data_IF_558124330942
#
_entry.id   IF_558124330942
#
_cell.length_a   1.000
_cell.length_b   1.000
_cell.length_c   1.000
_cell.angle_alpha   90.00
_cell.angle_beta   90.00
_cell.angle_gamma   90.00
#
_symmetry.space_group_name_H-M   'P 1'
#
loop_
_entity.id
_entity.type
_entity.pdbx_description
1 polymer ?
#
# COMPACT_ATOMS: atom_id res chain seq x y z
N UNK A 1 -58.12 72.22 -11.15
CA UNK A 1 -58.09 72.02 -9.90
C UNK A 1 -57.48 70.43 -9.12
N UNK A 2 -56.52 71.21 -8.33
CA UNK A 2 -56.08 69.67 -7.37
C UNK A 2 -55.14 68.69 -8.19
N UNK A 3 -54.10 68.66 -8.16
CA UNK A 3 -52.84 68.38 -7.03
C UNK A 3 -53.30 67.65 -6.21
N UNK A 4 -52.14 66.44 -5.69
CA UNK A 4 -51.83 65.64 -5.13
C UNK A 4 -52.47 64.52 -5.10
N UNK A 5 -51.66 63.34 -5.12
CA UNK A 5 -50.46 63.04 -4.59
C UNK A 5 -50.01 62.13 -4.95
N UNK A 6 -48.25 62.61 -4.85
CA UNK A 6 -47.27 61.17 -5.09
C UNK A 6 -46.82 61.47 -3.76
N UNK A 7 -47.04 59.79 -3.70
CA UNK A 7 -46.11 59.12 -2.83
C UNK A 7 -45.74 58.16 -2.77
N UNK A 8 -44.63 58.21 -3.34
CA UNK A 8 -43.41 57.69 -2.10
C UNK A 8 -44.21 55.39 -2.10
N UNK A 9 -43.34 54.98 -3.64
CA UNK A 9 -43.29 53.59 -2.95
C UNK A 9 -41.38 53.60 -3.44
N UNK A 10 -40.67 53.63 -2.03
CA UNK A 10 -39.17 53.31 -2.06
C UNK A 10 -39.31 51.29 -2.24
N UNK A 11 -38.92 51.29 -3.24
CA UNK A 11 -38.85 49.89 -3.47
C UNK A 11 -37.89 49.05 -2.25
N UNK A 12 -37.88 48.82 -1.02
CA UNK A 12 -36.81 47.91 -0.49
C UNK A 12 -36.36 47.02 -1.72
N UNK A 13 -34.99 47.22 -2.70
CA UNK A 13 -33.94 46.51 -3.35
C UNK A 13 -33.47 45.57 -1.86
N UNK A 14 -34.46 44.41 -1.79
CA UNK A 14 -33.74 43.61 -0.45
C UNK A 14 -32.15 43.01 -1.66
N UNK A 15 -30.65 43.62 -1.00
CA UNK A 15 -29.59 42.94 -1.75
C UNK A 15 -29.54 41.88 -1.42
N UNK A 16 -30.18 40.63 -2.12
CA UNK A 16 -29.68 38.89 -1.72
C UNK A 16 -28.67 38.90 -2.03
N UNK A 17 -27.48 39.63 -1.25
CA UNK A 17 -25.89 38.98 -1.54
C UNK A 17 -25.56 37.51 -1.32
N UNK A 18 -26.42 36.94 -2.36
CA UNK A 18 -26.28 35.41 -2.88
C UNK A 18 -24.58 35.12 -2.15
N UNK A 19 -24.71 34.79 -0.98
CA UNK A 19 -23.06 34.07 -1.14
C UNK A 19 -23.29 32.81 -2.16
N UNK A 20 -22.56 32.81 -3.30
CA UNK A 20 -22.00 31.79 -3.80
C UNK A 20 -20.90 31.33 -3.65
N UNK A 21 -21.98 30.13 -2.67
CA UNK A 21 -21.04 29.13 -2.19
C UNK A 21 -19.98 28.76 -3.54
N UNK A 22 -19.06 28.63 -4.10
CA UNK A 22 -18.55 28.43 -5.15
C UNK A 22 -18.06 26.88 -5.22
N UNK A 23 -18.64 25.93 -5.78
CA UNK A 23 -18.74 24.91 -5.31
C UNK A 23 -17.05 25.05 -5.85
N UNK A 24 -15.59 24.77 -4.84
CA UNK A 24 -14.73 24.60 -5.76
C UNK A 24 -14.52 23.26 -6.52
N UNK A 25 -14.16 23.33 -7.98
CA UNK A 25 -13.77 21.89 -8.43
C UNK A 25 -12.89 21.12 -7.65
N UNK A 26 -13.47 19.87 -7.52
CA UNK A 26 -12.56 19.34 -6.97
C UNK A 26 -11.18 18.89 -7.96
N UNK A 27 -10.17 18.67 -6.82
CA UNK A 27 -8.77 18.25 -7.67
C UNK A 27 -8.77 16.96 -7.92
N UNK A 28 -8.52 17.02 -9.22
CA UNK A 28 -8.08 15.45 -9.52
C UNK A 28 -6.92 14.41 -9.30
N UNK A 29 -7.20 13.57 -8.58
CA UNK A 29 -5.52 13.20 -7.86
C UNK A 29 -5.77 11.04 -8.57
N UNK A 30 -4.87 11.09 -9.49
CA UNK A 30 -4.57 9.29 -9.73
C UNK A 30 -3.45 9.15 -8.66
N UNK A 31 -4.09 7.67 -7.94
CA UNK A 31 -3.35 6.82 -6.94
C UNK A 31 -3.37 5.57 -7.49
N UNK A 32 -2.30 5.10 -7.56
CA UNK A 32 -1.81 3.91 -7.99
C UNK A 32 -1.35 2.74 -6.95
N UNK A 33 -1.69 1.66 -7.13
CA UNK A 33 -1.34 0.45 -5.78
C UNK A 33 -0.89 -0.32 -6.54
N UNK A 34 0.06 -1.06 -6.30
CA UNK A 34 0.82 -2.08 -6.41
C UNK A 34 0.25 -3.49 -6.88
N UNK A 35 -1.13 -3.73 -7.08
CA UNK A 35 -1.54 -5.08 -7.07
C UNK A 35 -2.99 -4.56 -7.47
N UNK A 36 -3.86 -5.71 -8.03
CA UNK A 36 -5.37 -5.97 -7.99
C UNK A 36 -6.30 -5.17 -6.69
N UNK A 37 -6.89 -4.74 -7.05
CA UNK A 37 -8.53 -4.66 -5.78
C UNK A 37 -8.45 -5.86 -5.33
N UNK A 38 -8.01 -6.06 -3.68
CA UNK A 38 -8.52 -7.26 -2.93
C UNK A 38 -8.67 -6.31 -1.73
N UNK A 39 -9.29 -7.23 -0.47
CA UNK A 39 -9.63 -6.98 0.74
C UNK A 39 -9.13 -5.78 1.22
N UNK A 40 -7.06 -5.94 1.34
CA UNK A 40 -6.76 -4.60 1.97
C UNK A 40 -6.63 -3.35 1.39
N UNK A 41 -6.99 -3.18 0.02
CA UNK A 41 -7.67 -2.16 -0.54
C UNK A 41 -8.66 -1.67 0.00
N UNK A 42 -9.20 -1.77 0.88
CA UNK A 42 -10.68 -1.40 1.36
C UNK A 42 -10.29 -0.15 2.06
N UNK A 43 -8.92 0.29 2.68
CA UNK A 43 -8.75 1.73 3.13
C UNK A 43 -9.30 3.07 2.10
N UNK A 44 -8.68 2.77 0.76
CA UNK A 44 -8.74 4.09 -0.35
C UNK A 44 -10.52 3.60 -0.58
N UNK A 45 -10.77 2.33 -0.67
CA UNK A 45 -12.17 3.01 -0.87
C UNK A 45 -13.43 3.22 -0.19
N UNK A 46 -13.06 3.04 0.84
CA UNK A 46 -13.89 3.29 2.70
C UNK A 46 -14.30 4.99 2.06
N UNK A 47 -12.56 5.30 2.11
CA UNK A 47 -12.30 6.68 2.03
C UNK A 47 -12.70 7.68 0.53
N UNK A 48 -13.10 6.93 -0.48
CA UNK A 48 -13.91 7.39 -1.87
C UNK A 48 -15.50 7.25 -0.90
N UNK A 49 -15.90 6.09 -0.46
CA UNK A 49 -17.04 6.03 -0.58
C UNK A 49 -18.22 6.80 0.47
N UNK A 50 -17.31 7.27 1.88
CA UNK A 50 -17.78 7.42 2.63
C UNK A 50 -17.58 9.11 2.48
N UNK A 51 -16.81 9.61 1.25
CA UNK A 51 -16.67 11.16 0.62
C UNK A 51 -15.45 11.82 1.26
N UNK A 52 -14.67 11.24 2.54
CA UNK A 52 -12.87 11.69 3.33
C UNK A 52 -12.73 12.78 1.73
N UNK A 53 -12.12 12.29 0.79
CA UNK A 53 -11.31 12.67 -0.25
C UNK A 53 -12.04 14.01 -1.08
N UNK A 54 -13.17 13.75 -0.85
CA UNK A 54 -14.06 14.62 -1.22
C UNK A 54 -14.54 16.12 -0.32
N UNK A 55 -14.38 15.77 0.94
CA UNK A 55 -14.68 16.40 2.15
C UNK A 55 -12.97 17.37 2.33
N UNK A 56 -11.69 16.71 1.53
CA UNK A 56 -10.85 17.78 1.18
C UNK A 56 -10.78 18.20 0.39
N UNK A 57 -11.38 18.45 -0.73
CA UNK A 57 -11.62 18.52 -1.95
C UNK A 57 -10.77 18.07 -3.22
N UNK A 58 -11.27 16.44 -2.80
CA UNK A 58 -10.24 15.82 -4.18
C UNK A 58 -10.71 14.94 -4.57
N UNK A 59 -10.99 14.59 -5.55
CA UNK A 59 -11.66 13.91 -7.17
C UNK A 59 -10.56 12.63 -7.23
N UNK A 60 -10.36 11.54 -6.04
CA UNK A 60 -9.16 10.32 -6.01
C UNK A 60 -10.35 9.35 -6.85
N UNK A 61 -9.52 9.13 -7.87
CA UNK A 61 -9.43 7.59 -9.05
C UNK A 61 -8.07 6.64 -8.60
N UNK A 62 -8.35 5.38 -7.95
CA UNK A 62 -7.33 4.73 -7.93
C UNK A 62 -7.54 3.38 -8.80
N UNK A 63 -6.42 3.27 -9.04
CA UNK A 63 -5.72 2.39 -10.21
C UNK A 63 -5.27 1.17 -10.03
N UNK A 64 -5.15 0.01 -10.40
CA UNK A 64 -4.56 -1.28 -9.79
C UNK A 64 -3.07 -1.47 -10.77
N UNK A 65 -2.20 -1.80 -10.20
CA UNK A 65 -0.83 -2.04 -10.39
C UNK A 65 -0.05 -3.10 -10.87
N UNK A 66 1.17 -3.30 -11.30
CA UNK A 66 2.25 -4.55 -11.74
C UNK A 66 3.07 -4.61 -10.79
N UNK A 67 2.99 -4.61 -9.82
CA UNK A 67 3.65 -4.62 -8.66
C UNK A 67 4.54 -3.37 -7.99
N UNK A 68 5.17 -3.42 -6.60
CA UNK A 68 5.89 -2.47 -6.35
C UNK A 68 6.66 -1.42 -7.25
N UNK A 69 7.93 -2.25 -7.77
CA UNK A 69 9.20 -1.92 -8.51
C UNK A 69 8.61 -1.14 -9.81
N UNK A 70 7.80 -1.67 -10.50
CA UNK A 70 7.37 -0.73 -11.24
C UNK A 70 6.30 0.16 -11.35
N UNK A 71 5.87 -0.09 -10.17
CA UNK A 71 4.94 1.47 -9.32
C UNK A 71 5.71 2.78 -9.15
N UNK A 72 6.82 2.05 -8.31
CA UNK A 72 7.89 3.28 -7.96
C UNK A 72 8.31 3.85 -9.37
N UNK A 73 9.04 3.34 -10.10
CA UNK A 73 9.35 4.12 -11.49
C UNK A 73 7.92 4.75 -12.20
N UNK A 74 6.61 4.83 -12.11
CA UNK A 74 5.67 5.58 -12.61
C UNK A 74 5.62 6.67 -11.30
N UNK A 75 5.61 6.49 -10.08
CA UNK A 75 5.74 8.07 -9.80
C UNK A 75 6.85 8.58 -9.73
N UNK A 76 7.81 8.32 -10.09
CA UNK A 76 9.03 9.23 -9.94
C UNK A 76 8.96 9.82 -10.93
N UNK A 77 8.38 8.84 -12.55
CA UNK A 77 7.88 9.82 -13.92
C UNK A 77 6.89 10.55 -13.75
N UNK A 78 6.26 10.48 -12.91
CA UNK A 78 4.98 11.86 -13.13
C UNK A 78 3.95 10.85 -13.61
N UNK A 79 3.90 9.83 -13.92
CA UNK A 79 2.71 9.25 -14.35
C UNK A 79 1.14 9.14 -13.46
N UNK A 80 1.59 9.56 -11.96
CA UNK A 80 1.13 9.22 -10.31
C UNK A 80 1.66 10.16 -10.15
N UNK A 81 0.98 10.97 -9.33
CA UNK A 81 1.04 11.53 -8.13
C UNK A 81 1.24 10.84 -7.17
N UNK A 82 0.79 10.20 -6.48
CA UNK A 82 1.06 9.21 -5.17
C UNK A 82 0.45 7.42 -5.86
N UNK A 83 1.23 6.87 -5.27
CA UNK A 83 0.96 5.39 -5.03
C UNK A 83 1.37 4.50 -3.81
N UNK A 84 0.70 3.04 -3.66
CA UNK A 84 0.65 2.49 -2.65
C UNK A 84 2.29 1.38 -3.02
N UNK A 85 2.82 1.21 -2.58
CA UNK A 85 3.97 0.36 -2.87
C UNK A 85 5.30 0.45 -1.36
N UNK A 86 5.93 -0.89 -1.94
CA UNK A 86 7.00 -1.63 -1.13
C UNK A 86 8.06 -0.59 -1.32
N UNK A 87 7.98 -0.28 0.67
CA UNK A 87 9.22 1.11 0.84
C UNK A 87 10.59 0.51 0.60
N UNK A 88 11.21 -0.58 1.00
CA UNK A 88 12.11 -1.15 0.83
C UNK A 88 12.70 -1.19 -0.81
N UNK A 89 11.82 -1.68 -1.69
CA UNK A 89 12.13 -1.21 -3.62
C UNK A 89 11.97 0.05 -3.37
N UNK A 90 11.46 1.29 -2.88
CA UNK A 90 11.77 2.55 -2.70
C UNK A 90 13.69 2.57 -2.46
N UNK A 91 13.95 2.39 -1.07
CA UNK A 91 15.29 2.11 -0.18
C UNK A 91 16.13 2.02 -1.72
N UNK A 92 15.94 0.52 -2.24
CA UNK A 92 17.21 0.58 -3.77
C UNK A 92 16.89 1.44 -5.15
N UNK A 93 15.86 1.79 -5.40
CA UNK A 93 15.34 2.30 -6.47
C UNK A 93 15.96 3.95 -6.20
N UNK A 94 16.10 5.00 -4.81
CA UNK A 94 17.03 5.71 -4.80
C UNK A 94 18.63 5.90 -4.96
N UNK A 95 18.82 4.20 -4.24
CA UNK A 95 20.53 4.04 -4.42
C UNK A 95 20.50 4.17 -5.69
N UNK A 96 20.30 3.41 -6.98
CA UNK A 96 20.09 3.27 -8.07
C UNK A 96 20.03 4.48 -9.00
N UNK A 97 18.60 5.27 -8.25
CA UNK A 97 18.57 7.41 -8.95
C UNK A 97 18.56 7.79 -7.79
N UNK A 98 19.98 8.48 -7.13
CA UNK A 98 20.00 9.21 -6.68
C UNK A 98 19.25 10.40 -6.82
N UNK A 99 19.28 11.11 -7.84
CA UNK A 99 18.04 12.44 -8.88
C UNK A 99 16.58 11.99 -8.19
N UNK A 100 16.31 11.32 -7.93
CA UNK A 100 14.15 10.76 -8.36
C UNK A 100 14.28 10.61 -6.56
N UNK A 101 14.18 12.02 -6.19
CA UNK A 101 13.60 12.05 -5.08
C UNK A 101 12.47 11.61 -4.24
N UNK A 102 11.73 10.80 -5.26
CA UNK A 102 10.14 9.95 -4.21
C UNK A 102 10.64 9.64 -2.81
N UNK A 103 9.08 9.96 -2.02
CA UNK A 103 9.55 9.89 -0.40
C UNK A 103 8.32 8.53 -0.27
N UNK A 104 8.03 8.92 0.73
CA UNK A 104 7.10 7.82 1.49
C UNK A 104 6.50 9.22 2.31
N UNK A 105 5.23 9.24 2.48
CA UNK A 105 4.12 9.86 3.44
C UNK A 105 3.33 9.52 4.33
N UNK A 106 3.13 7.95 4.08
CA UNK A 106 2.84 7.26 5.05
C UNK A 106 2.76 5.93 5.20
N UNK A 107 3.16 5.33 6.04
CA UNK A 107 3.59 3.62 6.32
C UNK A 107 2.01 3.10 6.57
N UNK A 108 1.66 2.01 5.77
CA UNK A 108 0.61 1.35 5.62
C UNK A 108 1.17 -0.01 6.47
N UNK A 109 1.73 -0.79 5.83
CA UNK A 109 2.26 -1.90 6.52
C UNK A 109 3.44 -1.89 7.38
N UNK A 110 3.05 -2.09 8.57
CA UNK A 110 4.14 -1.71 9.83
C UNK A 110 4.63 -2.62 9.50
N UNK A 111 4.05 -3.87 9.54
CA UNK A 111 4.49 -5.18 9.98
C UNK A 111 4.93 -6.18 8.28
N UNK A 112 5.69 -6.35 7.43
CA UNK A 112 6.20 -6.65 5.98
C UNK A 112 5.22 -8.09 5.71
N UNK A 113 4.50 -8.28 4.75
CA UNK A 113 3.62 -9.07 4.65
C UNK A 113 4.42 -10.46 3.58
N UNK A 114 5.87 -10.42 3.42
CA UNK A 114 6.70 -10.74 2.46
C UNK A 114 6.75 -12.21 2.92
N UNK A 115 6.43 -12.91 1.84
CA UNK A 115 6.62 -14.59 2.22
C UNK A 115 6.99 -15.25 1.04
N UNK A 116 7.42 -16.21 1.92
CA UNK A 116 7.72 -17.84 0.53
C UNK A 116 6.37 -18.70 0.82
N UNK A 117 6.05 -18.86 0.03
CA UNK A 117 4.46 -19.99 -0.15
C UNK A 117 4.77 -21.27 -0.47
N UNK A 118 4.53 -22.27 0.16
CA UNK A 118 5.01 -23.59 -0.88
C UNK A 118 3.56 -24.67 -0.03
N UNK A 119 3.70 -26.08 -1.09
CA UNK A 119 2.56 -26.94 -0.12
C UNK A 119 3.35 -27.92 0.74
N UNK A 120 2.71 -28.10 1.67
CA UNK A 120 3.35 -29.32 3.12
C UNK A 120 4.01 -30.17 2.02
N UNK A 121 3.08 -31.20 0.97
CA UNK A 121 3.72 -32.04 0.50
C UNK A 121 5.31 -31.50 -0.21
N UNK A 122 5.73 -30.55 -0.63
CA UNK A 122 6.84 -30.64 -0.90
C UNK A 122 8.17 -30.41 -0.07
N UNK A 123 7.82 -30.46 1.18
CA UNK A 123 8.78 -30.62 2.29
C UNK A 123 9.54 -29.12 2.86
N UNK A 124 9.10 -27.88 2.25
CA UNK A 124 9.87 -26.77 2.42
C UNK A 124 9.49 -26.33 4.24
N UNK A 125 10.23 -26.56 5.29
CA UNK A 125 9.39 -26.07 6.94
C UNK A 125 10.85 -24.99 7.05
N UNK A 126 11.45 -25.19 6.72
CA UNK A 126 12.52 -23.89 6.77
C UNK A 126 13.37 -23.37 5.57
N UNK A 127 13.68 -21.84 6.04
CA UNK A 127 14.43 -21.38 4.66
C UNK A 127 15.60 -22.23 3.76
N UNK A 128 16.52 -23.07 4.75
CA UNK A 128 17.69 -23.81 3.88
C UNK A 128 16.80 -25.25 2.58
N UNK A 129 15.42 -25.30 3.11
CA UNK A 129 14.62 -26.56 2.43
C UNK A 129 14.32 -25.48 1.03
N UNK A 130 14.74 -24.52 0.64
CA UNK A 130 14.97 -24.08 -0.53
C UNK A 130 15.75 -24.62 -1.34
N UNK A 131 16.60 -24.59 -1.12
CA UNK A 131 18.02 -25.46 -1.69
C UNK A 131 17.76 -26.30 -3.01
N UNK A 132 17.60 -26.63 -4.20
CA UNK A 132 17.30 -27.63 -4.72
C UNK A 132 15.58 -27.22 -5.10
N UNK A 133 15.19 -26.77 -4.85
CA UNK A 133 14.06 -26.39 -5.15
C UNK A 133 13.82 -25.27 -6.41
N UNK A 134 12.35 -25.32 -6.78
CA UNK A 134 12.70 -24.05 -8.08
C UNK A 134 11.41 -23.50 -7.63
N UNK A 135 11.79 -21.81 -7.37
CA UNK A 135 11.51 -20.78 -6.75
C UNK A 135 10.58 -19.64 -7.83
N UNK A 136 8.88 -20.35 -7.56
CA UNK A 136 8.48 -18.93 -8.83
C UNK A 136 8.04 -17.41 -8.41
N UNK A 137 8.75 -16.15 -8.75
CA UNK A 137 8.74 -15.45 -8.63
C UNK A 137 8.19 -14.46 -9.95
N UNK A 138 7.23 -13.50 -9.89
CA UNK A 138 7.50 -12.02 -10.56
C UNK A 138 8.39 -11.45 -10.29
N UNK A 139 9.12 -10.73 -11.59
CA UNK A 139 10.25 -9.77 -11.55
C UNK A 139 10.28 -8.81 -10.48
N UNK A 140 8.70 -7.90 -11.06
CA UNK A 140 8.28 -6.42 -10.20
C UNK A 140 7.82 -6.94 -9.03
N UNK A 141 7.62 -8.23 -8.25
CA UNK A 141 7.06 -8.09 -6.90
C UNK A 141 7.72 -8.19 -5.77
N UNK A 142 7.52 -6.89 -5.04
CA UNK A 142 7.88 -6.41 -3.80
C UNK A 142 8.61 -7.31 -2.68
N UNK A 143 7.88 -8.27 -2.60
CA UNK A 143 8.26 -10.18 -1.91
C UNK A 143 9.58 -10.31 -2.72
N UNK A 144 9.78 -10.25 -3.83
CA UNK A 144 10.66 -10.80 -4.57
C UNK A 144 11.85 -10.26 -4.41
N UNK A 145 11.62 -8.75 -4.82
CA UNK A 145 12.76 -7.59 -4.10
C UNK A 145 13.52 -8.16 -3.09
N UNK A 146 13.16 -8.76 -2.23
CA UNK A 146 14.01 -9.11 -1.06
C UNK A 146 14.10 -10.32 -0.74
N UNK A 147 14.31 -11.38 -1.97
CA UNK A 147 14.80 -12.41 -1.85
C UNK A 147 16.79 -12.74 -1.44
N UNK A 148 17.26 -11.93 -1.88
CA UNK A 148 18.48 -11.67 -1.86
C UNK A 148 18.79 -11.64 -0.11
N UNK A 149 17.73 -10.14 0.36
CA UNK A 149 18.69 -10.36 1.55
C UNK A 149 17.89 -11.55 2.76
N UNK A 150 16.99 -12.22 1.91
CA UNK A 150 16.55 -13.31 2.87
C UNK A 150 17.70 -14.62 2.72
N UNK A 151 17.94 -14.65 1.45
CA UNK A 151 18.87 -15.67 1.10
C UNK A 151 20.64 -15.19 2.13
N UNK A 152 20.72 -14.25 2.21
CA UNK A 152 21.91 -13.44 3.27
C UNK A 152 21.74 -13.62 4.47
N UNK A 153 20.31 -13.27 5.05
CA UNK A 153 20.05 -13.60 6.59
C UNK A 153 20.20 -15.24 6.92
N UNK A 154 19.79 -15.97 5.84
CA UNK A 154 19.36 -17.69 6.37
C UNK A 154 20.58 -18.34 5.81
N UNK A 155 21.78 -17.92 4.85
CA UNK A 155 22.73 -18.39 4.49
C UNK A 155 22.19 -19.58 3.79
N UNK A 156 21.53 -19.32 2.56
CA UNK A 156 21.37 -20.26 1.75
C UNK A 156 22.01 -20.23 0.69
N UNK A 157 22.19 -21.04 -0.14
CA UNK A 157 23.38 -21.11 -1.19
C UNK A 157 22.51 -20.59 -2.44
N UNK A 158 22.57 -19.54 -2.93
CA UNK A 158 21.06 -19.01 -3.96
C UNK A 158 21.38 -19.47 -5.36
N UNK A 159 22.36 -19.59 -5.52
CA UNK A 159 22.87 -21.21 -6.86
C UNK A 159 21.97 -22.33 -6.80
N UNK A 160 21.61 -22.86 -5.70
CA UNK A 160 21.11 -23.76 -5.51
C UNK A 160 19.47 -23.89 -5.91
N UNK A 161 19.28 -22.38 -5.57
CA UNK A 161 17.54 -22.31 -6.10
C UNK A 161 17.24 -21.43 -7.29
N UNK A 162 16.41 -22.60 -8.33
CA UNK A 162 16.33 -22.25 -9.69
C UNK A 162 15.05 -20.91 -9.47
N UNK A 163 15.45 -19.96 -9.85
CA UNK A 163 13.99 -19.06 -9.86
C UNK A 163 13.72 -18.97 -11.41
N UNK A 164 12.44 -19.14 -11.06
CA UNK A 164 11.51 -18.88 -12.74
C UNK A 164 10.72 -18.15 -12.10
N UNK A 165 11.00 -17.09 -13.42
CA UNK A 165 10.18 -15.14 -13.28
C UNK A 165 9.04 -16.08 -14.36
N UNK A 166 7.79 -15.69 -13.33
CA UNK A 166 6.46 -16.26 -13.36
C UNK A 166 5.75 -14.86 -13.48
N UNK A 167 4.92 -14.93 -14.44
CA UNK A 167 3.53 -14.09 -14.58
C UNK A 167 2.77 -13.76 -13.06
N UNK A 168 2.56 -12.49 -12.48
CA UNK A 168 1.47 -12.67 -11.33
C UNK A 168 0.32 -13.27 -11.53
N UNK A 169 -0.26 -13.31 -13.14
CA UNK A 169 -1.56 -14.36 -12.79
C UNK A 169 -1.35 -15.67 -12.72
N UNK A 170 -0.28 -16.40 -13.01
CA UNK A 170 0.14 -17.53 -13.11
C UNK A 170 1.04 -18.16 -12.00
N UNK A 171 1.10 -17.47 -10.89
CA UNK A 171 2.20 -17.50 -9.77
C UNK A 171 1.57 -19.10 -8.98
N UNK A 172 0.32 -18.39 -8.22
CA UNK A 172 -0.50 -19.69 -7.49
C UNK A 172 -0.71 -20.69 -8.36
N UNK A 173 -1.20 -20.69 -9.46
CA UNK A 173 -1.77 -21.79 -10.18
C UNK A 173 -0.40 -22.62 -10.49
N UNK A 174 0.70 -22.01 -10.82
CA UNK A 174 1.95 -23.14 -11.09
C UNK A 174 2.13 -23.63 -9.68
N UNK A 175 2.06 -22.83 -8.61
CA UNK A 175 2.32 -24.17 -6.98
C UNK A 175 1.85 -24.32 -6.58
N UNK A 176 0.30 -24.69 -7.17
CA UNK A 176 -1.05 -25.68 -6.91
C UNK A 176 -0.44 -26.82 -8.28
N UNK A 177 -0.69 -26.55 -9.58
CA UNK A 177 0.04 -27.87 -10.68
C UNK A 177 1.41 -28.22 -10.06
N UNK A 178 2.40 -28.29 -9.20
CA UNK A 178 3.54 -28.55 -9.16
C UNK A 178 4.22 -28.14 -10.10
N UNK A 179 3.95 -26.97 -10.41
CA UNK A 179 4.97 -26.58 -11.96
C UNK A 179 6.97 -25.86 -10.91
N UNK A 180 6.38 -25.36 -9.98
CA UNK A 180 7.63 -24.52 -9.11
C UNK A 180 7.04 -25.14 -7.40
N UNK A 181 7.81 -25.25 -6.78
CA UNK A 181 8.17 -25.63 -5.53
C UNK A 181 7.64 -24.69 -4.79
N UNK A 182 7.78 -24.07 -4.56
CA UNK A 182 7.36 -22.55 -3.78
C UNK A 182 7.35 -21.05 -4.64
N UNK A 183 6.35 -20.23 -4.01
CA UNK A 183 6.38 -19.03 -4.63
C UNK A 183 6.95 -17.63 -3.61
N UNK A 184 7.87 -16.60 -4.32
CA UNK A 184 7.53 -15.11 -3.69
C UNK A 184 6.10 -14.58 -3.87
N UNK A 185 5.96 -13.95 -2.61
CA UNK A 185 3.96 -13.16 -2.77
C UNK A 185 4.00 -12.50 -1.29
N UNK A 186 2.74 -12.23 -1.10
CA UNK A 186 2.18 -11.32 -0.23
C UNK A 186 1.49 -12.77 0.99
N UNK A 187 1.83 -13.01 1.96
CA UNK A 187 1.30 -13.75 2.58
C UNK A 187 -0.15 -14.03 2.92
N UNK A 188 -1.33 -13.37 2.83
CA UNK A 188 -2.71 -12.66 2.86
C UNK A 188 -2.96 -13.27 1.16
N UNK A 189 -2.23 -12.41 0.25
CA UNK A 189 -2.55 -12.75 -1.29
C UNK A 189 -2.60 -13.79 -1.60
N UNK A 190 -1.40 -14.85 -1.47
CA UNK A 190 -1.05 -16.07 -2.26
C UNK A 190 -1.59 -17.10 -1.09
N UNK A 191 -1.82 -17.01 0.06
CA UNK A 191 -2.78 -17.96 0.87
C UNK A 191 -3.53 -17.91 0.21
N UNK A 192 -4.71 -16.88 0.45
CA UNK A 192 -6.31 -16.91 -0.28
C UNK A 192 -6.03 -16.92 -1.73
N UNK A 193 -5.54 -16.82 -2.39
CA UNK A 193 -5.40 -17.22 -4.06
C UNK A 193 -5.58 -18.77 -4.14
N UNK A 194 -4.79 -19.15 -3.15
CA UNK A 194 -4.35 -20.93 -3.30
C UNK A 194 -5.40 -21.39 -2.59
N UNK A 195 -6.23 -20.74 -1.90
CA UNK A 195 -7.74 -21.39 -1.31
C UNK A 195 -8.56 -21.06 -2.65
N UNK A 196 -8.46 -20.34 -3.71
CA UNK A 196 -9.56 -20.28 -4.84
C UNK A 196 -8.85 -21.45 -5.92
N UNK A 197 -7.84 -21.59 -6.14
CA UNK A 197 -7.30 -22.56 -6.56
C UNK A 197 -7.51 -23.77 -6.14
N UNK A 198 -8.35 -24.32 -5.00
CA UNK A 198 -8.80 -25.65 -4.53
C UNK A 198 -7.82 -26.16 -3.89
N UNK A 199 -6.58 -25.38 -3.43
CA UNK A 199 -5.63 -25.93 -2.40
C UNK A 199 -6.48 -25.97 -0.93
N UNK A 200 -6.75 -27.05 -0.33
CA UNK A 200 -6.77 -27.03 1.19
C UNK A 200 -5.82 -26.17 2.61
N UNK A 201 -6.70 -25.29 2.85
CA UNK A 201 -6.31 -24.19 3.91
C UNK A 201 -4.86 -25.13 4.50
N UNK A 202 -4.94 -26.57 5.06
CA UNK A 202 -3.86 -27.56 5.91
C UNK A 202 -2.68 -28.23 4.85
N UNK A 203 -2.76 -27.80 3.36
CA UNK A 203 -1.83 -28.01 2.84
C UNK A 203 -0.89 -27.06 2.36
N UNK A 204 -1.71 -25.90 3.09
CA UNK A 204 -0.58 -24.57 2.58
C UNK A 204 0.59 -23.97 3.84
N UNK A 205 1.96 -24.35 2.91
CA UNK A 205 3.07 -23.50 4.26
C UNK A 205 3.41 -21.95 3.83
N UNK A 206 2.90 -21.63 4.83
CA UNK A 206 3.50 -19.59 5.21
C UNK A 206 4.66 -19.63 5.79
N UNK A 207 5.64 -18.99 5.18
CA UNK A 207 6.61 -18.63 5.74
C UNK A 207 7.33 -17.45 5.60
N UNK A 208 6.93 -16.83 6.60
CA UNK A 208 7.12 -15.34 6.92
C UNK A 208 8.37 -14.53 6.79
N UNK A 209 9.09 -13.91 6.39
CA UNK A 209 10.17 -13.55 5.64
C UNK A 209 11.01 -12.66 7.15
N UNK A 210 9.97 -11.94 7.99
CA UNK A 210 10.27 -11.02 9.04
C UNK A 210 10.66 -12.19 10.40
N UNK A 211 9.94 -13.62 10.31
CA UNK A 211 10.07 -14.46 11.53
C UNK A 211 11.61 -15.17 11.06
N UNK A 212 12.13 -15.00 9.89
CA UNK A 212 13.74 -15.59 9.52
C UNK A 212 14.46 -14.05 8.82
N UNK A 213 14.60 -13.27 10.06
CA UNK A 213 15.56 -12.45 9.93
C UNK A 213 15.40 -11.06 9.18
N UNK A 214 14.72 -10.94 8.77
CA UNK A 214 14.28 -9.82 8.00
C UNK A 214 13.26 -8.58 8.33
N UNK A 215 13.87 -7.88 9.12
CA UNK A 215 13.76 -6.72 9.83
C UNK A 215 13.38 -5.46 8.68
N UNK A 216 11.75 -5.54 8.24
CA UNK A 216 11.88 -4.31 7.39
C UNK A 216 10.61 -4.05 7.81
N UNK A 217 10.07 -2.68 6.62
CA UNK A 217 8.60 -2.12 6.92
C UNK A 217 7.65 -3.03 5.70
N UNK A 218 6.92 -2.70 5.32
CA UNK A 218 5.79 -3.11 3.54
C UNK A 218 5.75 -1.70 3.31
N UNK A 219 4.23 -2.00 2.36
CA UNK A 219 4.29 -0.77 2.00
C UNK A 219 3.99 0.28 2.57
N UNK A 220 4.17 1.15 2.08
CA UNK A 220 3.77 2.90 2.14
C UNK A 220 3.34 3.62 1.43
N UNK A 221 2.59 4.39 1.28
CA UNK A 221 2.02 5.57 0.52
C UNK A 221 2.96 6.87 -0.20
N UNK A 222 3.68 7.01 -1.33
CA UNK A 222 4.90 7.41 -1.97
C UNK A 222 4.24 8.77 -2.64
N UNK A 223 5.11 9.58 -2.79
CA UNK A 223 4.58 10.62 -3.85
C UNK A 223 5.77 11.17 -4.56
N UNK A 224 5.63 11.50 -5.87
CA UNK A 224 6.13 12.35 -6.24
C UNK A 224 6.54 13.81 -6.24
N UNK A 225 7.80 14.31 -5.74
CA UNK A 225 8.22 14.81 -5.10
C UNK A 225 7.75 16.41 -6.15
N UNK A 226 7.70 16.46 -6.91
CA UNK A 226 7.28 18.14 -7.80
C UNK A 226 6.13 18.12 -7.51
N UNK A 227 5.22 17.09 -7.32
CA UNK A 227 3.71 17.43 -7.07
C UNK A 227 3.76 17.77 -5.34
N UNK A 228 4.21 17.05 -4.57
CA UNK A 228 4.38 17.24 -3.16
C UNK A 228 4.77 19.09 -2.94
N UNK A 229 5.81 19.41 -3.72
CA UNK A 229 6.22 20.31 -3.57
C UNK A 229 5.24 21.55 -3.98
N UNK A 230 4.58 21.21 -4.98
CA UNK A 230 3.55 21.87 -5.93
C UNK A 230 2.37 22.32 -5.08
N UNK A 231 2.08 21.08 -4.22
CA UNK A 231 0.45 20.75 -4.02
C UNK A 231 0.52 19.75 -2.63
N UNK A 232 1.27 20.83 -1.62
CA UNK A 232 1.49 20.30 0.14
C UNK A 232 -0.20 19.75 0.68
N UNK A 233 -0.79 20.80 0.69
CA UNK A 233 -2.13 20.90 1.14
C UNK A 233 -3.10 19.55 0.21
N UNK A 234 -2.47 19.02 -0.81
CA UNK A 234 -3.10 18.17 -1.55
C UNK A 234 -2.90 16.88 -1.14
N UNK A 235 -1.40 17.07 -0.91
CA UNK A 235 -0.84 15.33 -0.28
C UNK A 235 -1.57 15.37 1.18
N UNK A 236 -1.59 16.33 1.94
CA UNK A 236 -1.57 16.22 3.40
C UNK A 236 -3.12 16.29 3.35
N UNK A 237 -4.14 16.83 2.85
CA UNK A 237 -5.96 16.30 2.48
C UNK A 237 -5.78 14.66 2.08
N UNK A 238 -5.15 14.34 0.99
CA UNK A 238 -4.86 12.92 0.88
C UNK A 238 -4.52 12.24 1.91
N UNK A 239 -3.72 12.18 2.21
CA UNK A 239 -3.40 11.20 4.10
C UNK A 239 -4.13 11.59 4.66
N UNK A 240 -4.91 12.56 4.92
CA UNK A 240 -5.75 12.16 6.19
C UNK A 240 -7.52 11.82 6.04
N UNK A 241 -7.69 11.85 4.79
CA UNK A 241 -8.52 11.04 3.87
C UNK A 241 -8.37 9.53 3.79
N UNK A 242 -7.28 9.00 3.66
CA UNK A 242 -7.15 7.63 3.52
C UNK A 242 -7.10 7.55 5.56
N UNK A 243 -6.51 8.00 6.06
CA UNK A 243 -6.39 7.58 7.25
C UNK A 243 -7.54 7.31 8.13
N UNK A 244 -8.46 7.86 7.77
CA UNK A 244 -10.15 8.21 8.29
C UNK A 244 -10.61 6.90 7.74
N UNK A 245 -10.26 6.82 6.32
CA UNK A 245 -10.57 5.35 5.69
C UNK A 245 -9.82 4.20 6.33
N UNK A 246 -8.82 4.04 6.82
CA UNK A 246 -8.21 3.17 7.41
C UNK A 246 -8.45 2.62 8.62
N UNK A 247 -8.96 3.52 9.41
CA UNK A 247 -9.44 3.98 10.61
C UNK A 247 -11.33 3.29 10.85
N UNK A 248 -11.88 3.99 10.04
CA UNK A 248 -13.37 3.13 9.81
C UNK A 248 -13.18 1.77 9.34
N UNK A 249 -11.98 1.57 8.27
CA UNK A 249 -12.08 -0.29 7.93
C UNK A 249 -11.52 -1.24 9.18
N UNK A 250 -10.77 -0.59 10.12
CA UNK A 250 -10.16 -1.44 10.90
C UNK A 250 -11.30 -1.50 12.05
N UNK A 251 -12.08 -0.74 12.26
CA UNK A 251 -13.21 -0.96 13.13
C UNK A 251 -13.84 -1.43 12.79
N UNK A 252 -14.53 -1.68 11.47
CA UNK A 252 -15.67 -2.48 10.94
C UNK A 252 -15.56 -2.82 9.44
N UNK A 253 -14.44 -4.35 9.26
CA UNK A 253 -13.91 -4.93 8.13
C UNK A 253 -14.93 -5.24 7.15
N UNK A 254 -16.39 -6.01 8.03
CA UNK A 254 -17.35 -6.30 7.74
C UNK A 254 -18.47 -5.27 6.67
N UNK A 255 -18.22 -3.92 7.20
CA UNK A 255 -18.41 -2.89 6.54
C UNK A 255 -18.03 -2.58 5.12
N UNK A 256 -16.62 -2.38 5.59
CA UNK A 256 -15.52 -1.92 4.83
C UNK A 256 -15.06 -2.83 3.40
N UNK A 257 -15.53 -4.17 3.87
CA UNK A 257 -15.38 -4.74 2.11
C UNK A 257 -15.86 -4.62 1.30
N UNK A 258 -17.27 -4.15 1.52
CA UNK A 258 -18.28 -3.84 0.44
C UNK A 258 -17.75 -2.78 -0.62
N UNK A 259 -16.94 -1.67 -0.09
CA UNK A 259 -16.29 -0.75 -0.32
C UNK A 259 -15.48 -1.60 -1.80
N UNK A 260 -14.67 -2.46 -1.62
CA UNK A 260 -14.32 -3.35 -2.40
C UNK A 260 -14.93 -4.33 -3.47
N UNK A 261 -16.00 -4.90 -2.54
CA UNK A 261 -16.59 -5.35 -4.16
C UNK A 261 -17.66 -4.59 -5.38
N UNK A 262 -17.94 -3.72 -4.33
CA UNK A 262 -18.12 -2.19 -5.47
C UNK A 262 -17.24 -2.29 -7.22
N UNK A 263 -16.09 -2.54 -6.71
CA UNK A 263 -15.02 -2.44 -7.77
C UNK A 263 -14.04 -3.41 -7.82
N UNK A 264 -14.65 -4.85 -7.14
CA UNK A 264 -14.55 -5.86 -8.17
C UNK A 264 -15.77 -7.37 -7.61
N UNK A 265 -16.38 -6.55 -8.57
CA UNK A 265 -17.67 -7.62 -8.66
C UNK A 265 -17.28 -9.06 -9.08
N UNK A 266 -16.25 -9.55 -9.32
CA UNK A 266 -15.94 -11.09 -9.57
C UNK A 266 -15.49 -11.47 -8.47
N UNK A 267 -14.89 -11.02 -7.51
CA UNK A 267 -14.74 -11.51 -6.12
C UNK A 267 -15.25 -11.97 -5.27
N UNK A 268 -14.72 -13.13 -4.74
CA UNK A 268 -15.60 -13.74 -3.35
C UNK A 268 -15.17 -13.07 -2.07
N UNK A 269 -16.74 -12.29 -2.18
CA UNK A 269 -16.36 -11.54 -0.28
C UNK A 269 -16.20 -11.82 0.37
N UNK A 270 -16.80 -13.34 0.49
CA UNK A 270 -16.11 -14.25 2.41
C UNK A 270 -14.23 -14.15 2.19
N UNK A 271 -13.63 -14.55 0.94
CA UNK A 271 -12.68 -14.41 0.69
C UNK A 271 -11.97 -13.10 0.79
N UNK A 272 -12.38 -12.59 0.31
CA UNK A 272 -11.72 -10.71 0.42
C UNK A 272 -11.92 -10.50 1.65
N UNK A 273 -12.90 -10.72 2.53
CA UNK A 273 -13.38 -9.93 3.66
C UNK A 273 -12.38 -10.78 5.16
N UNK A 274 -11.57 -12.32 4.50
CA UNK A 274 -11.03 -12.84 5.83
C UNK A 274 -9.82 -12.67 5.12
N UNK A 275 -9.23 -12.03 3.93
CA UNK A 275 -7.88 -11.56 3.28
C UNK A 275 -7.50 -9.93 4.04
N UNK A 276 -8.79 -9.28 4.67
CA UNK A 276 -8.70 -8.41 5.00
C UNK A 276 -8.44 -8.49 6.30
N UNK A 277 -9.08 -9.08 6.96
CA UNK A 277 -8.63 -9.62 8.43
C UNK A 277 -7.85 -10.22 8.71
N UNK A 278 -6.99 -10.70 7.63
CA UNK A 278 -5.46 -11.02 8.15
C UNK A 278 -4.33 -10.11 7.80
N UNK A 279 -4.90 -9.06 6.90
CA UNK A 279 -3.78 -7.89 6.59
C UNK A 279 -3.93 -6.99 7.58
N UNK A 280 -5.17 -6.95 8.42
CA UNK A 280 -5.66 -5.66 9.36
C UNK A 280 -4.72 -6.32 10.67
N UNK A 281 -4.94 -7.21 11.01
CA UNK A 281 -4.08 -8.43 12.33
C UNK A 281 -2.64 -8.46 12.09
N UNK A 282 -2.32 -8.80 10.78
CA UNK A 282 -1.33 -9.08 10.73
C UNK A 282 0.06 -8.40 10.27
N UNK A 283 -0.55 -7.26 9.39
CA UNK A 283 0.34 -6.09 9.23
C UNK A 283 -0.05 -4.86 9.14
N UNK A 284 -1.35 -4.30 9.39
CA UNK A 284 -1.41 -3.27 9.71
C UNK A 284 -1.77 -2.57 10.90
N UNK A 285 -2.49 -3.18 11.92
CA UNK A 285 -3.37 -3.37 13.09
C UNK A 285 -2.17 -3.66 13.87
N UNK A 286 -0.82 -3.12 13.55
CA UNK A 286 0.15 -3.85 14.67
C UNK A 286 -0.05 -3.45 16.59
N UNK A 287 0.58 -3.80 17.31
CA UNK A 287 0.56 -2.80 18.58
C UNK A 287 1.36 -1.66 18.60
N UNK A 288 2.52 -2.10 17.81
CA UNK A 288 2.99 -0.71 17.56
C UNK A 288 2.07 0.69 16.86
N UNK A 289 1.21 0.20 15.78
CA UNK A 289 0.32 1.30 15.13
C UNK A 289 -0.41 1.21 16.23
N UNK A 290 -0.93 0.62 17.27
CA UNK A 290 -1.88 0.98 18.12
C UNK A 290 -1.44 2.05 19.20
N UNK A 291 -0.21 1.67 19.35
CA UNK A 291 0.27 2.42 20.43
C UNK A 291 0.60 3.79 19.85
N UNK A 292 0.59 4.31 18.45
CA UNK A 292 1.77 5.53 17.90
C UNK A 292 0.91 5.65 16.86
N UNK A 293 -0.26 5.54 16.63
CA UNK A 293 -1.11 5.76 15.39
C UNK A 293 -0.78 5.16 14.00
N UNK A 294 -1.60 5.68 13.10
CA UNK A 294 -1.46 4.78 11.79
C UNK A 294 -0.69 5.91 10.91
N UNK A 295 0.32 5.29 10.18
CA UNK A 295 0.79 6.29 9.22
C UNK A 295 2.08 6.76 9.56
N UNK A 296 2.79 6.61 10.48
CA UNK A 296 4.07 7.13 11.03
C UNK A 296 4.95 5.74 11.16
N UNK A 297 6.18 5.76 11.08
CA UNK A 297 7.37 5.16 11.53
C UNK A 297 8.32 4.85 12.99
N UNK A 298 8.74 3.94 13.19
CA UNK A 298 9.93 3.64 14.06
C UNK A 298 11.24 4.16 13.70
N UNK A 299 11.53 5.24 13.64
CA UNK A 299 12.90 5.94 13.02
C UNK A 299 14.31 4.92 13.19
N UNK A 300 14.23 4.19 14.72
CA UNK A 300 15.16 3.69 14.83
C UNK A 300 15.71 2.28 13.99
N UNK A 301 14.04 1.23 13.59
CA UNK A 301 14.12 -0.02 13.01
C UNK A 301 13.90 1.03 11.64
N UNK A 302 13.37 1.93 11.05
CA UNK A 302 13.41 2.44 9.70
C UNK A 302 15.09 2.29 9.43
N UNK A 303 15.95 2.72 10.31
CA UNK A 303 17.12 2.69 9.30
C UNK A 303 17.88 1.70 9.26
N UNK A 304 17.64 0.78 10.57
CA UNK A 304 17.90 -0.45 10.66
C UNK A 304 17.99 -1.37 9.36
N UNK A 305 16.54 -1.44 8.70
CA UNK A 305 15.99 -1.39 7.72
C UNK A 305 16.84 -1.72 6.75
N UNK A 306 17.02 -0.03 6.38
CA UNK A 306 17.56 0.64 5.07
C UNK A 306 19.02 0.08 5.24
N UNK A 307 19.74 -0.14 6.34
CA UNK A 307 21.28 -1.20 6.42
C UNK A 307 20.96 -2.37 5.83
N UNK A 308 20.13 -3.14 6.29
CA UNK A 308 19.98 -4.73 6.14
C UNK A 308 19.67 -4.09 4.23
N UNK A 309 18.89 -3.26 3.52
CA UNK A 309 19.13 -3.58 2.38
C UNK A 309 20.15 -2.91 1.61
N UNK A 310 20.84 -1.68 2.17
CA UNK A 310 21.73 -1.60 1.56
C UNK A 310 23.17 -2.18 1.56
N UNK A 311 23.40 -3.05 2.85
CA UNK A 311 24.49 -4.22 2.95
C UNK A 311 24.31 -5.37 2.13
N UNK A 312 23.00 -5.67 1.95
CA UNK A 312 22.53 -6.54 1.06
C UNK A 312 22.92 -6.77 -0.50
N UNK A 313 22.62 -5.50 -1.04
CA UNK A 313 22.97 -4.67 -2.27
C UNK A 313 23.98 -3.84 -2.69
N UNK A 314 24.95 -3.81 -1.66
CA UNK A 314 25.97 -2.87 -1.44
C UNK A 314 26.06 -1.64 -2.41
N UNK A 315 25.40 -0.82 -1.49
CA UNK A 315 24.78 0.42 -2.22
C UNK A 315 25.64 1.54 -2.15
N UNK A 316 25.63 2.05 -3.05
CA UNK A 316 26.76 3.72 -3.44
C UNK A 316 26.27 4.97 -2.81
N UNK A 317 24.58 4.74 -3.13
CA UNK A 317 24.18 5.90 -2.52
C UNK A 317 23.43 5.78 -1.39
N UNK A 318 23.54 4.99 -0.29
CA UNK A 318 22.76 5.21 1.08
C UNK A 318 21.73 6.40 1.19
N UNK A 319 20.57 6.02 1.05
CA UNK A 319 20.09 6.74 1.80
C UNK A 319 19.49 6.88 3.21
N UNK A 320 19.00 8.07 3.60
CA UNK A 320 18.77 8.42 5.20
C UNK A 320 17.28 8.00 4.90
N UNK A 321 17.04 7.90 6.51
CA UNK A 321 15.25 7.82 6.45
C UNK A 321 14.54 9.42 6.32
N UNK A 322 15.51 9.58 6.78
CA UNK A 322 14.50 11.47 6.33
C UNK A 322 14.46 11.81 4.50
N UNK A 323 15.34 11.19 3.78
CA UNK A 323 15.34 11.06 2.52
C UNK A 323 14.47 9.78 1.84
N UNK A 324 13.86 9.37 2.87
CA UNK A 324 12.61 8.21 2.22
C UNK A 324 11.75 8.49 3.00
N UNK A 325 11.08 8.96 3.94
CA UNK A 325 9.89 8.86 4.55
C UNK A 325 10.01 10.18 5.44
N UNK A 326 8.53 11.06 5.22
CA UNK A 326 8.51 12.54 5.77
C UNK A 326 7.03 11.93 6.57
N UNK A 327 7.18 12.65 7.42
CA UNK A 327 5.79 12.80 8.31
C UNK A 327 5.03 14.24 8.45
N UNK A 328 5.42 15.22 7.64
CA UNK A 328 5.19 16.19 7.21
C UNK A 328 3.76 16.56 6.90
N UNK A 329 2.74 15.60 6.28
CA UNK A 329 1.96 15.66 5.45
C UNK A 329 1.04 14.73 6.71
N UNK A 330 1.25 13.63 7.73
CA UNK A 330 0.81 13.41 8.58
C UNK A 330 -0.30 13.96 9.84
N UNK A 331 -1.52 13.92 9.65
CA UNK A 331 -1.80 14.52 10.94
C UNK A 331 -1.25 14.41 12.47
N UNK A 332 -1.54 14.81 13.36
CA UNK A 332 -1.31 15.20 14.83
C UNK A 332 -1.61 12.99 15.67
N UNK A 333 -0.60 12.64 16.26
CA UNK A 333 -0.56 11.32 16.14
C UNK A 333 -2.27 10.69 17.25
N UNK A 334 -2.68 12.08 18.05
CA UNK A 334 -4.19 11.81 18.41
C UNK A 334 -5.15 11.70 17.41
N UNK A 335 -4.92 12.12 15.80
CA UNK A 335 -6.29 12.10 15.71
C UNK A 335 -5.84 10.87 14.37
N UNK A 336 -4.87 9.92 14.67
CA UNK A 336 -4.20 8.51 13.86
C UNK A 336 -4.71 7.60 14.65
N UNK A 337 -4.95 7.65 15.62
CA UNK A 337 -5.41 6.18 16.61
C UNK A 337 -6.80 5.65 16.68
N UNK A 338 -7.05 4.20 17.07
CA UNK A 338 -8.30 3.70 16.65
C UNK A 338 -9.43 4.01 18.00
#
# INVERSE_FOLDING_TARGET
>A
MNVRTLKLACAAAALFVGASFGASAQTAVKFALDWKFEGPSAPYFVAIDKGYYKAEGLDVTVDSGPGSVAGIARVAAGAYPLGFFDINSLVKFRDQNPEQKVQAVMMVYDVPPFAIVSLNKGGIKAPKDLEGKVLGAPAPDGAFAQWKAFVKANKIEDAKVKIENVGFPVREPMLAQGKVDAITGFSFSSYFNLLQNNIKAEDISVMLMSDHGIVLYGNAIMVNPEFAKANPKIVAGFVRATIKGFIDTAKDPNTAIKSVMKRNETADEKIELDRLKMALRDNMVTPWVKANGVGGIDSARFAKSIDQIADTYEFKNRPTTEQLFTSEFLPPASERKF
#
